data_IF_383810613574
#
_entry.id   IF_383810613574
#
_cell.length_a   1.000
_cell.length_b   1.000
_cell.length_c   1.000
_cell.angle_alpha   90.00
_cell.angle_beta   90.00
_cell.angle_gamma   90.00
#
_symmetry.space_group_name_H-M   'P 1'
#
loop_
_entity.id
_entity.type
_entity.pdbx_description
1 polymer ?
#
# COMPACT_ATOMS: atom_id res chain seq x y z
N UNK A 1 7.42 -21.15 22.86
CA UNK A 1 7.26 -19.75 22.40
C UNK A 1 7.01 -20.24 21.30
N UNK A 2 5.73 -19.38 20.86
CA UNK A 2 5.12 -19.37 19.50
C UNK A 2 6.30 -17.88 18.81
N UNK A 3 7.17 -18.19 18.19
CA UNK A 3 7.98 -16.79 17.53
C UNK A 3 6.90 -16.48 16.62
N UNK A 4 6.33 -14.98 17.15
CA UNK A 4 5.50 -13.78 16.02
C UNK A 4 6.31 -13.86 15.20
N UNK A 5 5.72 -14.33 13.82
CA UNK A 5 5.92 -14.06 12.46
C UNK A 5 5.61 -12.59 12.30
N UNK A 6 6.56 -12.17 11.92
CA UNK A 6 6.75 -10.46 11.62
C UNK A 6 5.92 -10.27 9.90
N UNK A 7 4.44 -10.07 10.49
CA UNK A 7 3.92 -10.21 9.14
C UNK A 7 4.87 -9.60 7.56
N UNK A 8 5.07 -10.33 7.16
CA UNK A 8 6.05 -9.74 5.98
C UNK A 8 5.08 -8.51 5.17
N UNK A 9 5.75 -7.98 4.67
CA UNK A 9 5.19 -7.00 3.46
C UNK A 9 4.87 -8.00 2.03
N UNK A 10 3.82 -8.11 1.84
CA UNK A 10 3.19 -9.01 0.42
C UNK A 10 4.13 -8.37 -0.76
N UNK A 11 3.85 -8.85 -1.99
CA UNK A 11 4.28 -8.52 -3.36
C UNK A 11 2.98 -8.15 -3.47
N UNK A 12 2.75 -6.71 -3.98
CA UNK A 12 1.81 -5.86 -5.17
C UNK A 12 1.58 -6.34 -6.34
N UNK A 13 0.17 -7.37 -6.55
CA UNK A 13 -0.35 -8.35 -7.95
C UNK A 13 -1.00 -7.69 -8.42
N UNK A 14 -1.91 -6.99 -7.41
CA UNK A 14 -2.64 -6.05 -8.62
C UNK A 14 -3.64 -5.46 -7.22
N UNK A 15 -5.40 -5.05 -7.59
CA UNK A 15 -5.94 -4.06 -6.98
C UNK A 15 -6.31 -4.93 -5.38
N UNK A 16 -6.35 -6.56 -5.79
CA UNK A 16 -6.74 -7.16 -4.53
C UNK A 16 -5.95 -7.29 -3.24
N UNK A 17 -4.59 -7.32 -3.41
CA UNK A 17 -3.84 -7.32 -2.23
C UNK A 17 -3.54 -5.74 -1.89
N UNK A 18 -4.26 -4.22 -2.67
CA UNK A 18 -3.54 -3.10 -2.51
C UNK A 18 -3.76 -2.89 -1.09
N UNK A 19 -4.59 -2.81 -0.25
CA UNK A 19 -5.18 -2.19 0.73
C UNK A 19 -3.67 -3.06 2.14
N UNK A 20 -3.95 -4.63 1.58
CA UNK A 20 -2.78 -5.13 2.77
C UNK A 20 -1.65 -4.44 1.91
N UNK A 21 -1.45 -4.75 1.01
CA UNK A 21 0.45 -4.24 0.76
C UNK A 21 0.77 -2.57 1.00
N UNK A 22 -0.18 -1.52 0.74
CA UNK A 22 -0.32 -0.22 1.14
C UNK A 22 -0.28 -0.02 2.66
N UNK A 23 -0.37 -0.53 3.70
CA UNK A 23 -0.36 -1.02 4.92
C UNK A 23 0.83 -1.34 5.23
N UNK A 24 1.51 -2.95 4.70
CA UNK A 24 2.27 -3.18 5.05
C UNK A 24 3.75 -2.31 4.49
N UNK A 25 3.72 -1.94 3.34
CA UNK A 25 4.99 -1.64 2.94
C UNK A 25 5.02 -0.19 3.40
N UNK A 26 3.75 0.48 4.31
CA UNK A 26 3.93 1.72 4.85
C UNK A 26 5.12 1.37 6.41
N UNK A 27 4.20 0.45 7.22
CA UNK A 27 4.94 -0.10 8.16
C UNK A 27 6.54 -0.29 7.53
N UNK A 28 7.03 -1.24 6.75
CA UNK A 28 7.88 -1.28 6.44
C UNK A 28 9.03 0.05 5.88
N UNK A 29 8.67 0.99 5.23
CA UNK A 29 9.37 1.99 5.04
C UNK A 29 9.38 3.35 6.46
N UNK A 30 8.48 2.69 7.10
CA UNK A 30 8.51 3.76 8.81
C UNK A 30 9.53 2.91 9.32
N UNK A 31 9.54 1.36 9.67
CA UNK A 31 10.71 1.08 10.03
C UNK A 31 12.39 1.26 9.41
N UNK A 32 12.49 1.44 8.15
CA UNK A 32 13.46 1.43 7.45
C UNK A 32 14.07 3.22 7.90
N UNK A 33 13.28 4.20 8.14
CA UNK A 33 13.05 5.43 8.86
C UNK A 33 13.27 6.32 7.10
N UNK A 34 12.55 5.83 6.28
CA UNK A 34 12.51 6.04 4.61
C UNK A 34 10.83 6.28 4.21
N UNK A 35 9.82 6.32 4.94
CA UNK A 35 8.56 6.60 5.16
C UNK A 35 8.61 7.80 4.22
N UNK A 36 9.44 9.23 4.93
CA UNK A 36 9.23 10.45 4.65
C UNK A 36 9.49 11.29 3.66
N UNK A 37 10.72 10.24 2.82
CA UNK A 37 11.20 10.15 1.36
C UNK A 37 10.41 9.86 0.17
N UNK A 38 9.30 8.64 0.70
CA UNK A 38 8.33 8.35 -0.23
C UNK A 38 6.99 9.53 -0.34
N UNK A 39 7.12 9.90 0.69
CA UNK A 39 6.11 10.84 1.16
C UNK A 39 6.23 12.31 1.15
N UNK A 40 7.29 12.63 0.30
CA UNK A 40 8.36 14.15 0.56
C UNK A 40 8.16 14.92 1.30
N UNK A 41 7.90 14.45 2.73
CA UNK A 41 7.88 14.66 3.96
C UNK A 41 9.22 15.34 4.45
N UNK A 42 10.32 14.67 4.36
CA UNK A 42 11.84 15.06 3.88
C UNK A 42 11.78 15.32 2.78
N UNK A 43 12.62 16.50 3.21
CA UNK A 43 13.34 17.82 2.24
C UNK A 43 14.48 17.18 1.92
N UNK A 44 14.69 17.24 1.09
CA UNK A 44 16.17 17.44 0.16
C UNK A 44 17.31 18.14 0.59
N UNK A 45 18.32 17.60 1.36
CA UNK A 45 19.12 18.88 1.89
C UNK A 45 19.31 20.26 0.73
N UNK A 46 19.19 21.22 0.67
CA UNK A 46 19.18 21.96 -0.08
C UNK A 46 20.30 23.00 -0.19
N UNK A 47 21.53 22.99 -1.05
CA UNK A 47 23.03 23.25 -0.90
C UNK A 47 23.21 24.74 0.10
N UNK A 48 22.44 25.31 0.58
CA UNK A 48 22.20 26.51 0.91
C UNK A 48 22.18 26.26 2.13
N UNK A 49 21.84 24.85 3.17
CA UNK A 49 22.35 25.29 4.25
C UNK A 49 23.40 24.64 5.09
N UNK A 50 24.49 25.80 5.86
CA UNK A 50 25.69 24.90 6.02
C UNK A 50 27.02 23.95 5.47
N UNK A 51 28.35 25.14 5.25
CA UNK A 51 29.36 24.62 6.07
C UNK A 51 29.76 23.45 6.15
N UNK A 52 30.64 22.76 5.16
CA UNK A 52 31.41 21.78 5.38
C UNK A 52 31.12 20.40 5.55
N UNK A 53 29.87 20.17 5.82
CA UNK A 53 28.89 18.89 5.76
C UNK A 53 27.94 19.01 4.76
N UNK A 54 27.98 19.20 3.83
CA UNK A 54 26.79 19.18 2.97
C UNK A 54 26.97 18.07 2.10
N UNK A 55 28.36 17.64 1.99
CA UNK A 55 28.15 16.12 0.99
C UNK A 55 28.02 14.92 1.67
N UNK A 56 27.99 15.22 3.08
CA UNK A 56 27.94 14.21 3.64
C UNK A 56 26.54 13.82 3.63
N UNK A 57 25.65 14.88 4.21
CA UNK A 57 24.26 14.97 3.70
C UNK A 57 23.28 14.76 2.92
N UNK A 58 24.56 15.30 1.78
CA UNK A 58 23.49 14.29 0.28
C UNK A 58 23.57 13.37 0.10
N UNK A 59 25.11 12.63 -0.04
CA UNK A 59 25.40 11.19 0.46
C UNK A 59 24.64 10.30 0.89
N UNK A 60 24.38 10.94 2.05
CA UNK A 60 23.29 9.81 2.97
C UNK A 60 21.60 10.07 2.76
N UNK A 61 20.76 11.31 2.38
CA UNK A 61 19.87 11.52 1.59
C UNK A 61 20.00 10.63 0.33
N UNK A 62 20.63 10.47 -0.80
CA UNK A 62 20.72 9.63 -1.82
C UNK A 62 20.91 7.98 -1.32
N UNK A 63 21.40 7.95 -0.49
CA UNK A 63 21.30 6.52 0.09
C UNK A 63 19.95 5.99 0.75
N UNK A 64 18.87 6.69 1.51
CA UNK A 64 17.82 6.78 1.91
C UNK A 64 16.96 6.64 0.84
N UNK A 65 16.94 7.31 -0.28
CA UNK A 65 16.30 7.61 -1.45
C UNK A 65 16.59 6.62 -2.48
N UNK A 66 17.66 5.91 -2.64
CA UNK A 66 17.81 4.47 -3.54
C UNK A 66 17.38 3.69 -2.33
N UNK A 67 17.22 3.34 -1.24
CA UNK A 67 17.17 2.56 0.02
C UNK A 67 15.35 2.34 0.07
N UNK A 68 14.37 3.43 -0.04
CA UNK A 68 13.16 3.59 -0.37
C UNK A 68 13.11 3.32 -2.02
N UNK A 69 13.64 3.59 -2.34
CA UNK A 69 13.18 2.79 -4.22
C UNK A 69 12.93 1.16 -4.07
N UNK A 70 14.69 0.65 -3.76
CA UNK A 70 14.57 -0.74 -3.94
C UNK A 70 13.48 -1.60 -2.72
N UNK A 71 13.35 -0.77 -1.48
CA UNK A 71 11.76 -1.42 -0.77
C UNK A 71 10.42 -1.56 -1.79
N UNK A 72 10.22 -0.34 -2.09
CA UNK A 72 9.42 -0.59 -3.31
C UNK A 72 9.28 -1.41 -4.14
N UNK A 73 10.32 -1.60 -4.83
CA UNK A 73 10.39 -2.32 -5.57
C UNK A 73 10.50 -3.78 -5.79
N UNK A 74 11.48 -3.72 -5.01
CA UNK A 74 11.17 -5.17 -4.23
C UNK A 74 9.73 -6.19 -3.86
N UNK A 75 8.73 -4.94 -3.75
CA UNK A 75 7.30 -5.31 -3.33
C UNK A 75 6.27 -5.54 -3.70
N UNK A 76 7.33 -5.25 -5.26
CA UNK A 76 6.22 -5.11 -6.69
C UNK A 76 6.45 -6.41 -7.00
N UNK A 77 5.29 -7.10 -7.94
CA UNK A 77 5.58 -8.12 -8.89
C UNK A 77 6.55 -7.33 -10.16
N UNK A 78 6.83 -8.24 -11.14
CA UNK A 78 7.79 -7.61 -12.15
C UNK A 78 6.38 -6.83 -12.96
N UNK A 79 4.93 -7.43 -13.60
CA UNK A 79 4.53 -6.77 -14.04
C UNK A 79 4.31 -5.29 -13.65
N UNK A 80 3.81 -5.22 -12.58
CA UNK A 80 3.56 -3.97 -12.06
C UNK A 80 4.79 -2.55 -12.05
N UNK A 81 6.34 -3.37 -11.75
CA UNK A 81 7.78 -2.62 -11.46
C UNK A 81 7.59 -2.54 -13.06
N UNK A 82 7.17 -3.01 -14.01
CA UNK A 82 7.74 -2.60 -15.40
C UNK A 82 6.85 -1.77 -15.85
N UNK A 83 5.54 -1.63 -15.92
CA UNK A 83 4.44 -0.65 -15.48
C UNK A 83 5.13 0.77 -14.89
N UNK A 84 5.76 0.66 -14.28
CA UNK A 84 6.24 2.22 -13.50
C UNK A 84 7.43 2.03 -13.43
N UNK A 85 8.16 1.52 -14.43
CA UNK A 85 9.59 1.78 -14.85
C UNK A 85 10.16 2.76 -14.99
N UNK A 86 9.87 3.84 -15.85
CA UNK A 86 9.84 5.53 -15.86
C UNK A 86 10.07 6.03 -14.62
N UNK A 87 9.66 5.60 -13.41
CA UNK A 87 9.84 6.34 -12.32
C UNK A 87 10.68 6.42 -11.00
N UNK A 88 12.19 6.73 -11.54
CA UNK A 88 13.21 6.80 -10.77
C UNK A 88 13.31 7.54 -9.60
N UNK A 89 12.48 7.95 -9.02
CA UNK A 89 11.80 8.69 -7.88
C UNK A 89 10.98 7.93 -7.30
N UNK A 90 11.40 7.67 -5.46
CA UNK A 90 10.61 6.89 -4.98
C UNK A 90 9.38 7.41 -4.82
N UNK A 91 9.12 9.11 -4.53
CA UNK A 91 8.26 9.61 -4.43
C UNK A 91 6.74 9.51 -5.34
N UNK A 92 7.81 9.98 -6.34
CA UNK A 92 7.17 9.26 -7.68
C UNK A 92 6.33 8.29 -8.17
N UNK A 93 6.97 7.61 -7.98
CA UNK A 93 6.35 5.65 -7.70
C UNK A 93 5.52 5.60 -6.78
N UNK A 94 5.46 5.95 -5.97
CA UNK A 94 4.74 5.52 -5.10
C UNK A 94 3.35 6.41 -5.24
N UNK A 95 3.31 7.48 -5.58
CA UNK A 95 2.11 8.32 -5.64
C UNK A 95 1.30 7.66 -7.14
N UNK A 96 1.98 7.58 -7.78
CA UNK A 96 1.78 6.56 -9.20
C UNK A 96 1.01 5.24 -9.39
N UNK A 97 1.95 4.61 -8.19
CA UNK A 97 1.08 3.60 -7.57
C UNK A 97 -0.02 3.41 -7.04
N UNK A 98 -0.14 5.12 -6.08
CA UNK A 98 -1.56 5.20 -5.94
C UNK A 98 -2.09 5.69 -6.50
N UNK A 99 -2.20 6.58 -7.06
CA UNK A 99 -3.35 7.02 -8.49
C UNK A 99 -4.07 5.44 -9.25
N UNK A 100 -3.14 4.81 -9.47
CA UNK A 100 -3.49 3.41 -10.07
C UNK A 100 -4.27 2.32 -9.17
N UNK A 101 -3.94 2.24 -8.05
CA UNK A 101 -5.03 1.65 -7.16
C UNK A 101 -5.77 2.01 -6.54
N UNK A 102 -5.69 2.82 -6.20
CA UNK A 102 -6.68 3.74 -4.94
C UNK A 102 -7.75 4.42 -5.99
N UNK A 103 -9.18 3.74 -5.60
CA UNK A 103 -10.55 3.91 -6.64
C UNK A 103 -10.54 2.98 -7.28
N UNK A 104 -9.46 2.31 -8.17
CA UNK A 104 -9.87 1.52 -8.89
C UNK A 104 -9.74 -0.28 -8.47
N UNK A 105 -9.87 -0.15 -6.97
CA UNK A 105 -10.13 -1.24 -6.26
C UNK A 105 -11.79 -1.92 -6.21
N UNK A 106 -12.51 -1.13 -6.86
CA UNK A 106 -13.94 -1.34 -7.00
C UNK A 106 -14.22 -2.78 -7.31
N UNK A 107 -13.19 -3.53 -8.43
CA UNK A 107 -13.65 -4.69 -8.78
C UNK A 107 -13.97 -5.82 -7.81
N UNK A 108 -12.53 -5.50 -6.98
CA UNK A 108 -12.43 -6.67 -6.29
C UNK A 108 -13.21 -6.48 -4.89
N UNK A 109 -13.16 -4.81 -4.14
CA UNK A 109 -14.53 -4.84 -3.28
C UNK A 109 -15.80 -5.05 -3.84
N UNK A 110 -16.30 -5.16 -4.72
CA UNK A 110 -17.42 -5.69 -6.00
C UNK A 110 -17.43 -7.45 -5.42
N UNK A 111 -16.25 -7.91 -5.89
CA UNK A 111 -15.94 -9.40 -5.69
C UNK A 111 -16.28 -9.65 -4.52
N UNK A 112 -15.44 -9.34 -3.83
CA UNK A 112 -15.85 -9.68 -2.32
C UNK A 112 -17.02 -9.38 -1.53
N UNK A 113 -17.41 -8.43 -2.19
CA UNK A 113 -19.42 -7.57 -1.34
C UNK A 113 -20.05 -8.66 -2.36
N UNK A 114 -20.00 -9.47 -3.73
CA UNK A 114 -21.26 -10.58 -3.71
C UNK A 114 -20.31 -11.63 -3.37
N UNK A 115 -19.32 -12.02 -3.30
CA UNK A 115 -19.12 -13.37 -2.68
C UNK A 115 -19.93 -13.23 -0.74
N UNK A 116 -19.85 -12.15 -0.31
CA UNK A 116 -20.30 -11.99 0.96
C UNK A 116 -21.59 -12.43 1.02
N UNK A 117 -22.45 -11.42 -0.19
CA UNK A 117 -23.99 -12.33 -0.31
C UNK A 117 -23.64 -13.50 -0.93
N UNK A 118 -23.31 -14.23 -1.70
CA UNK A 118 -23.49 -15.11 -2.01
C UNK A 118 -23.04 -16.87 -1.02
N UNK A 119 -21.96 -16.60 -0.03
CA UNK A 119 -21.55 -17.26 0.58
C UNK A 119 -22.31 -17.19 2.04
N UNK A 120 -22.95 -16.07 2.02
CA UNK A 120 -24.01 -15.75 3.61
C UNK A 120 -24.87 -16.46 3.59
N UNK A 121 -24.83 -17.85 4.44
CA UNK A 121 -25.96 -19.00 4.67
C UNK A 121 -26.36 -18.68 6.15
N UNK A 122 -27.67 -18.44 6.28
CA UNK A 122 -28.26 -18.44 8.04
C UNK A 122 -27.71 -19.93 8.19
N UNK A 123 -26.81 -19.88 9.49
CA UNK A 123 -26.40 -20.91 10.37
C UNK A 123 -27.89 -21.23 10.89
N UNK A 124 -28.32 -20.88 11.12
CA UNK A 124 -29.92 -21.26 12.24
C UNK A 124 -29.79 -20.67 13.53
N UNK A 125 -28.43 -20.16 13.84
CA UNK A 125 -28.02 -20.00 15.19
C UNK A 125 -27.99 -18.66 15.61
N UNK A 126 -27.26 -17.46 14.57
CA UNK A 126 -27.43 -16.34 14.88
C UNK A 126 -28.67 -15.37 14.37
N UNK A 127 -29.09 -14.72 14.79
CA UNK A 127 -30.01 -13.65 14.87
C UNK A 127 -30.43 -13.35 13.15
N UNK A 128 -31.19 -13.62 12.91
CA UNK A 128 -32.03 -12.99 11.69
C UNK A 128 -31.49 -11.26 11.32
N UNK A 129 -31.50 -10.87 12.12
CA UNK A 129 -31.10 -9.32 11.71
C UNK A 129 -29.80 -9.38 11.20
N UNK A 130 -28.67 -10.08 12.29
CA UNK A 130 -27.41 -9.66 12.03
C UNK A 130 -27.44 -10.21 10.31
N UNK A 131 -27.93 -11.16 9.85
CA UNK A 131 -27.48 -11.45 8.51
C UNK A 131 -28.07 -10.76 7.60
N UNK A 132 -29.22 -10.26 7.87
CA UNK A 132 -29.86 -8.86 7.03
C UNK A 132 -28.45 -7.73 7.25
N UNK A 133 -28.04 -7.80 8.27
CA UNK A 133 -27.34 -6.63 8.52
C UNK A 133 -26.19 -6.45 7.54
N UNK A 134 -25.85 -7.77 7.49
CA UNK A 134 -24.35 -8.21 6.76
C UNK A 134 -24.53 -7.59 5.13
N UNK A 135 -25.85 -8.86 5.11
CA UNK A 135 -26.09 -8.76 3.41
C UNK A 135 -26.50 -6.86 2.58
N UNK A 136 -27.27 -5.71 3.63
CA UNK A 136 -27.13 -4.52 3.28
C UNK A 136 -25.99 -4.42 3.97
N UNK A 137 -25.13 -4.39 4.25
CA UNK A 137 -23.89 -4.17 3.98
C UNK A 137 -23.11 -4.18 3.22
N UNK A 138 -22.93 -5.49 2.29
CA UNK A 138 -22.48 -5.58 1.25
C UNK A 138 -23.40 -5.16 0.16
N UNK A 139 -24.42 -5.29 0.00
CA UNK A 139 -25.12 -4.16 -0.96
C UNK A 139 -25.48 -2.70 -0.78
N UNK A 140 -24.95 -2.27 0.21
CA UNK A 140 -24.49 -0.90 0.29
C UNK A 140 -23.08 -0.54 -0.39
N UNK A 141 -22.41 -1.69 0.14
CA UNK A 141 -20.81 -1.35 -0.52
C UNK A 141 -21.04 -1.25 -1.76
N UNK A 142 -21.59 -2.45 -2.60
CA UNK A 142 -21.69 -2.61 -3.99
C UNK A 142 -22.45 -1.26 -4.82
N UNK A 143 -23.35 -0.77 -3.99
CA UNK A 143 -23.81 0.37 -4.92
C UNK A 143 -23.11 1.65 -4.97
N UNK A 144 -21.95 1.78 -4.20
CA UNK A 144 -21.26 2.86 -3.35
C UNK A 144 -19.87 2.65 -4.44
N UNK A 145 -20.31 1.77 -5.26
CA UNK A 145 -19.01 1.52 -6.36
C UNK A 145 -19.52 1.57 -8.00
N UNK A 146 -20.94 2.19 -7.81
CA UNK A 146 -21.18 2.40 -9.39
C UNK A 146 -21.01 3.94 -10.02
#
# INVERSE_FOLDING_TARGET
>A
MASASTPSCPVLTGAENYDIWKLRIRAALQSLGVYGIVTGTDAEPTSMTALSSSKDLQLEWQRRKEKASGTLVSHLSDAIALKFESHDDPKALFTAIQAEFEGKNTGVLAYNAWRDITDTKWNGVSSYDDHVAILSAASRKLDSLK
#
